data_IF_617978896429
#
_entry.id   IF_617978896429
#
_cell.length_a   1.000
_cell.length_b   1.000
_cell.length_c   1.000
_cell.angle_alpha   90.00
_cell.angle_beta   90.00
_cell.angle_gamma   90.00
#
_symmetry.space_group_name_H-M   'P 1'
#
loop_
_entity.id
_entity.type
_entity.pdbx_description
1 polymer ?
#
# COMPACT_ATOMS: atom_id res chain seq x y z
N UNK A 1 20.74 -31.62 -30.85
CA UNK A 1 21.30 -30.84 -31.07
C UNK A 1 21.13 -29.55 -30.17
N UNK A 2 22.47 -29.19 -29.66
CA UNK A 2 21.78 -27.98 -28.56
C UNK A 2 21.74 -26.59 -29.62
N UNK A 3 21.04 -25.76 -28.67
CA UNK A 3 20.72 -24.30 -29.18
C UNK A 3 20.95 -23.64 -29.00
N UNK A 4 21.60 -22.68 -29.13
CA UNK A 4 22.88 -22.00 -28.66
C UNK A 4 21.91 -20.28 -29.09
N UNK A 5 21.03 -19.94 -27.60
CA UNK A 5 20.49 -19.00 -27.67
C UNK A 5 21.16 -17.91 -27.13
N UNK A 6 21.55 -16.66 -27.47
CA UNK A 6 21.85 -15.46 -27.47
C UNK A 6 21.12 -14.39 -27.10
N UNK A 7 20.86 -14.23 -25.98
CA UNK A 7 20.29 -13.12 -25.33
C UNK A 7 21.02 -11.69 -24.99
N UNK A 8 21.06 -11.04 -26.01
CA UNK A 8 21.78 -9.62 -25.71
C UNK A 8 20.84 -8.55 -25.11
N UNK A 9 21.33 -8.17 -23.28
CA UNK A 9 20.87 -7.50 -23.16
C UNK A 9 22.23 -6.68 -22.32
N UNK A 10 21.28 -5.13 -23.20
CA UNK A 10 21.83 -4.01 -22.77
C UNK A 10 22.20 -3.47 -21.28
N UNK A 11 21.90 -4.42 -19.83
CA UNK A 11 21.87 -3.71 -18.80
C UNK A 11 22.67 -4.64 -18.57
N UNK A 12 24.33 -4.95 -17.59
CA UNK A 12 25.04 -5.68 -16.79
C UNK A 12 23.77 -6.09 -15.93
N UNK A 13 23.11 -6.48 -15.33
CA UNK A 13 22.60 -6.87 -14.03
C UNK A 13 23.44 -8.08 -13.74
N UNK A 14 24.33 -7.59 -12.72
CA UNK A 14 25.33 -8.37 -11.61
C UNK A 14 24.05 -8.93 -10.62
N UNK A 15 23.25 -10.08 -11.75
CA UNK A 15 22.66 -11.41 -10.77
C UNK A 15 23.59 -12.16 -10.39
N UNK A 16 23.08 -12.48 -8.45
CA UNK A 16 24.03 -12.84 -7.72
C UNK A 16 24.06 -14.71 -8.49
N UNK A 17 25.12 -15.29 -8.14
CA UNK A 17 24.96 -16.56 -8.86
C UNK A 17 23.84 -17.69 -7.87
N UNK A 18 23.62 -18.35 -8.54
CA UNK A 18 22.56 -18.78 -8.03
C UNK A 18 22.50 -19.93 -6.98
N UNK A 19 24.07 -20.65 -7.04
CA UNK A 19 25.13 -21.03 -6.11
C UNK A 19 26.03 -20.60 -5.86
N UNK A 20 26.81 -20.17 -4.61
CA UNK A 20 28.73 -19.87 -4.66
C UNK A 20 28.67 -21.57 -5.09
N UNK A 21 30.34 -20.22 -5.99
CA UNK A 21 31.38 -21.39 -6.87
C UNK A 21 32.31 -22.06 -5.82
N UNK A 22 32.69 -22.97 -6.21
CA UNK A 22 34.13 -23.97 -5.52
C UNK A 22 35.23 -23.96 -6.22
N UNK A 23 36.07 -23.73 -5.09
CA UNK A 23 37.42 -23.20 -5.36
C UNK A 23 37.88 -24.54 -5.47
N UNK A 24 38.33 -24.43 -6.60
CA UNK A 24 39.40 -25.99 -7.16
C UNK A 24 40.97 -24.93 -7.13
N UNK A 25 41.73 -25.83 -7.91
CA UNK A 25 43.35 -25.42 -7.45
C UNK A 25 44.03 -24.21 -8.66
N UNK A 26 43.21 -24.36 -9.54
CA UNK A 26 43.13 -23.54 -10.56
C UNK A 26 42.28 -22.36 -11.25
N UNK A 27 41.13 -22.01 -10.18
CA UNK A 27 40.04 -21.30 -10.11
C UNK A 27 38.89 -21.58 -9.69
N UNK A 28 37.28 -21.30 -10.00
CA UNK A 28 36.04 -21.43 -9.28
C UNK A 28 35.29 -22.59 -10.21
N UNK A 29 34.62 -23.55 -9.90
CA UNK A 29 34.36 -24.28 -10.76
C UNK A 29 32.71 -24.52 -10.27
N UNK A 30 31.81 -25.27 -10.71
CA UNK A 30 30.47 -25.46 -10.40
C UNK A 30 30.23 -27.22 -10.70
N UNK A 31 29.35 -27.53 -9.71
CA UNK A 31 29.51 -29.18 -9.86
C UNK A 31 28.67 -29.60 -10.59
N UNK A 32 28.46 -30.79 -10.95
CA UNK A 32 27.88 -31.29 -11.99
C UNK A 32 26.23 -31.35 -11.06
N UNK A 33 25.87 -31.57 -10.00
CA UNK A 33 24.62 -30.82 -8.88
C UNK A 33 24.33 -29.85 -9.46
N UNK A 34 24.84 -28.96 -9.47
CA UNK A 34 24.53 -27.39 -10.16
C UNK A 34 23.90 -27.08 -11.14
N UNK A 35 24.63 -28.19 -12.12
CA UNK A 35 24.49 -28.19 -13.29
C UNK A 35 23.13 -28.87 -13.70
N UNK A 36 22.55 -29.96 -12.40
CA UNK A 36 21.52 -30.79 -12.94
C UNK A 36 20.10 -29.91 -12.86
N UNK A 37 19.60 -29.50 -14.10
CA UNK A 37 18.44 -29.37 -14.63
C UNK A 37 17.20 -30.54 -13.45
N UNK A 38 16.92 -30.13 -13.06
CA UNK A 38 15.37 -30.70 -12.11
C UNK A 38 14.51 -30.45 -13.16
N UNK A 39 14.06 -31.23 -14.14
CA UNK A 39 12.96 -30.81 -14.88
C UNK A 39 11.25 -30.79 -13.85
N UNK A 40 11.09 -29.53 -13.67
CA UNK A 40 10.01 -29.69 -12.88
C UNK A 40 8.60 -29.37 -13.85
N UNK A 41 7.76 -30.07 -12.93
CA UNK A 41 6.47 -30.98 -13.62
C UNK A 41 5.50 -29.98 -13.78
N UNK A 42 5.28 -28.57 -13.24
CA UNK A 42 5.01 -27.11 -13.88
C UNK A 42 5.38 -26.57 -14.58
N UNK A 43 4.84 -26.18 -15.50
CA UNK A 43 5.20 -25.33 -16.75
C UNK A 43 4.70 -23.79 -16.27
N UNK A 44 4.58 -23.69 -15.46
CA UNK A 44 3.71 -22.08 -15.04
C UNK A 44 4.35 -21.57 -13.58
N UNK A 45 4.07 -20.70 -13.39
CA UNK A 45 4.51 -19.74 -11.99
C UNK A 45 4.15 -18.45 -11.79
N UNK A 46 4.12 -18.45 -10.59
CA UNK A 46 3.67 -16.39 -10.26
C UNK A 46 4.66 -15.99 -10.24
N UNK A 47 4.66 -14.75 -10.34
CA UNK A 47 6.18 -14.29 -10.02
C UNK A 47 5.46 -12.40 -8.65
N UNK A 48 5.64 -12.04 -7.97
CA UNK A 48 4.89 -11.08 -7.25
C UNK A 48 5.43 -9.58 -7.69
N UNK A 49 4.36 -8.64 -8.11
CA UNK A 49 4.45 -7.79 -9.23
C UNK A 49 4.34 -7.67 -10.26
N UNK A 50 5.00 -9.07 -10.57
CA UNK A 50 4.99 -9.36 -12.06
C UNK A 50 4.03 -9.85 -12.99
N UNK A 51 2.98 -11.51 -11.98
CA UNK A 51 2.12 -11.82 -12.36
C UNK A 51 2.17 -12.96 -12.61
N UNK A 52 1.82 -13.80 -13.55
CA UNK A 52 1.97 -14.90 -14.21
C UNK A 52 2.81 -15.26 -15.58
N UNK A 53 3.56 -16.33 -15.30
CA UNK A 53 4.40 -16.75 -16.75
C UNK A 53 3.84 -18.32 -16.95
N UNK A 54 3.77 -18.42 -18.25
CA UNK A 54 3.85 -20.15 -18.42
C UNK A 54 4.40 -20.34 -19.78
N UNK A 55 5.26 -21.46 -19.56
CA UNK A 55 6.14 -21.87 -20.52
C UNK A 55 5.42 -22.81 -21.51
N UNK A 56 5.11 -22.73 -22.67
CA UNK A 56 4.34 -23.56 -24.01
C UNK A 56 5.77 -24.18 -24.72
N UNK A 57 5.75 -25.52 -23.96
CA UNK A 57 6.86 -26.43 -24.95
C UNK A 57 6.07 -27.19 -25.81
N UNK A 58 6.15 -26.39 -27.09
CA UNK A 58 5.93 -27.23 -28.28
C UNK A 58 6.71 -28.44 -28.65
N UNK A 59 5.62 -29.66 -29.04
CA UNK A 59 6.80 -30.95 -29.08
C UNK A 59 7.18 -30.76 -30.49
N UNK A 60 8.90 -31.23 -30.60
CA UNK A 60 9.92 -30.90 -31.35
C UNK A 60 9.23 -31.74 -32.96
N UNK A 61 8.33 -32.42 -33.26
CA UNK A 61 7.95 -32.68 -34.54
C UNK A 61 6.82 -31.80 -35.03
N UNK A 62 6.95 -30.86 -34.82
CA UNK A 62 5.69 -29.44 -35.31
C UNK A 62 7.21 -28.69 -35.91
N UNK A 63 6.99 -28.47 -37.57
CA UNK A 63 8.31 -27.76 -38.40
C UNK A 63 8.23 -26.09 -37.76
N UNK A 64 9.81 -25.52 -37.64
CA UNK A 64 9.66 -24.30 -37.10
C UNK A 64 8.94 -23.32 -37.57
N UNK A 65 7.92 -23.45 -38.19
CA UNK A 65 7.38 -22.13 -38.85
C UNK A 65 5.95 -22.16 -39.30
N UNK A 66 5.40 -23.56 -38.30
CA UNK A 66 3.86 -23.51 -38.48
C UNK A 66 3.00 -22.59 -37.57
N UNK A 67 2.20 -22.25 -38.14
CA UNK A 67 0.96 -21.64 -37.09
C UNK A 67 0.62 -22.66 -35.55
N UNK A 68 0.79 -21.96 -34.83
CA UNK A 68 0.16 -22.62 -33.07
C UNK A 68 -1.20 -23.06 -33.69
N UNK A 69 -1.70 -24.14 -33.33
CA UNK A 69 -3.13 -24.55 -33.45
C UNK A 69 -3.63 -23.65 -32.42
N UNK A 70 -5.16 -23.26 -32.10
CA UNK A 70 -5.56 -22.06 -30.78
C UNK A 70 -5.90 -23.29 -30.46
N UNK A 71 -6.19 -24.77 -30.34
CA UNK A 71 -6.14 -25.54 -29.46
C UNK A 71 -4.85 -26.09 -28.57
N UNK A 72 -3.50 -25.52 -29.04
CA UNK A 72 -2.75 -25.43 -28.22
C UNK A 72 -2.72 -24.31 -26.87
N UNK A 73 -3.40 -23.20 -27.37
CA UNK A 73 -3.45 -22.08 -26.63
C UNK A 73 -4.66 -22.39 -25.24
N UNK A 74 -5.47 -23.27 -25.60
CA UNK A 74 -6.09 -22.96 -24.25
C UNK A 74 -5.82 -23.95 -23.00
N UNK A 75 -4.81 -24.61 -22.94
CA UNK A 75 -3.91 -25.01 -21.92
C UNK A 75 -3.46 -23.64 -21.35
N UNK A 76 -2.62 -22.81 -22.54
CA UNK A 76 -2.24 -21.66 -22.01
C UNK A 76 -3.07 -21.07 -20.95
N UNK A 77 -4.14 -20.23 -22.12
CA UNK A 77 -4.91 -19.37 -21.41
C UNK A 77 -6.03 -20.05 -20.25
N UNK A 78 -6.26 -21.46 -20.05
CA UNK A 78 -6.93 -21.81 -18.75
C UNK A 78 -5.82 -21.85 -17.66
N UNK A 79 -4.80 -21.85 -17.83
CA UNK A 79 -3.71 -21.55 -17.05
C UNK A 79 -3.72 -20.32 -16.33
N UNK A 80 -3.30 -19.30 -17.57
CA UNK A 80 -3.58 -18.20 -16.93
C UNK A 80 -5.02 -17.81 -16.30
N UNK A 81 -6.07 -18.16 -16.63
CA UNK A 81 -7.24 -17.64 -15.62
C UNK A 81 -7.31 -18.06 -14.77
N UNK A 82 -6.57 -19.48 -14.24
CA UNK A 82 -6.43 -20.14 -13.15
C UNK A 82 -5.74 -18.98 -12.57
N UNK A 83 -4.96 -18.37 -12.79
CA UNK A 83 -3.33 -17.56 -12.54
C UNK A 83 -4.29 -16.34 -11.84
N UNK A 84 -4.90 -15.95 -12.64
CA UNK A 84 -5.67 -14.65 -12.42
C UNK A 84 -6.82 -14.79 -11.64
N UNK A 85 -7.68 -15.54 -11.40
CA UNK A 85 -8.32 -15.85 -10.28
C UNK A 85 -7.76 -16.41 -9.09
N UNK A 86 -6.43 -16.82 -8.82
CA UNK A 86 -5.65 -16.94 -7.44
C UNK A 86 -5.46 -15.68 -7.35
N UNK A 87 -5.09 -14.61 -8.32
CA UNK A 87 -4.51 -13.27 -7.86
C UNK A 87 -5.54 -12.16 -7.26
N UNK A 88 -6.88 -12.49 -8.34
CA UNK A 88 -8.30 -12.05 -7.48
C UNK A 88 -8.79 -12.13 -5.97
N UNK A 89 -7.78 -13.42 -5.33
CA UNK A 89 -8.11 -14.27 -4.53
C UNK A 89 -9.90 -15.12 -4.39
N UNK A 90 -10.25 -15.80 -5.59
CA UNK A 90 -10.71 -16.38 -6.17
C UNK A 90 -10.11 -18.13 -5.19
N UNK A 91 -11.30 -18.53 -4.50
CA UNK A 91 -10.64 -20.07 -3.75
C UNK A 91 -10.50 -21.07 -5.14
N UNK A 92 -9.47 -22.07 -5.26
CA UNK A 92 -9.46 -23.05 -5.84
C UNK A 92 -10.61 -24.27 -5.39
N UNK A 93 -11.09 -24.72 -6.16
CA UNK A 93 -12.74 -25.70 -6.27
C UNK A 93 -11.58 -27.13 -5.12
N UNK A 94 -11.86 -28.01 -4.52
CA UNK A 94 -11.64 -29.30 -4.26
C UNK A 94 -11.19 -30.17 -5.69
N UNK A 95 -10.20 -30.45 -5.50
CA UNK A 95 -9.63 -31.36 -6.50
C UNK A 95 -10.74 -32.69 -6.99
N UNK A 96 -12.01 -32.93 -6.26
CA UNK A 96 -13.27 -33.68 -6.40
C UNK A 96 -14.20 -32.83 -7.33
N UNK A 97 -14.31 -31.73 -7.69
CA UNK A 97 -15.70 -30.55 -8.33
C UNK A 97 -14.43 -30.29 -9.27
N UNK A 98 -14.97 -30.71 -10.34
CA UNK A 98 -14.66 -30.39 -11.78
C UNK A 98 -16.25 -29.66 -12.01
N UNK A 99 -15.60 -28.98 -12.59
CA UNK A 99 -16.87 -27.53 -13.44
C UNK A 99 -16.57 -27.45 -14.65
N UNK A 100 -17.27 -28.03 -16.05
CA UNK A 100 -16.61 -27.85 -17.42
C UNK A 100 -16.87 -26.18 -17.54
N UNK A 101 -17.92 -25.70 -16.56
CA UNK A 101 -17.95 -23.55 -16.93
C UNK A 101 -16.42 -22.84 -16.78
N UNK A 102 -15.91 -22.17 -17.55
CA UNK A 102 -14.85 -21.09 -16.77
C UNK A 102 -15.54 -20.11 -16.32
N UNK A 103 -16.44 -20.44 -15.71
CA UNK A 103 -17.48 -19.07 -14.87
C UNK A 103 -17.32 -19.15 -13.30
N UNK A 104 -16.87 -18.79 -12.37
CA UNK A 104 -17.16 -18.39 -11.04
C UNK A 104 -18.34 -19.21 -10.42
N UNK A 105 -17.89 -20.32 -9.67
CA UNK A 105 -19.21 -20.75 -9.13
C UNK A 105 -19.66 -20.01 -8.03
N UNK A 106 -21.06 -20.16 -7.90
CA UNK A 106 -21.49 -19.66 -6.84
C UNK A 106 -21.12 -19.85 -5.51
N UNK A 107 -20.43 -20.79 -4.99
CA UNK A 107 -19.58 -20.91 -3.81
C UNK A 107 -18.19 -20.21 -3.55
N UNK A 108 -17.22 -20.26 -4.97
CA UNK A 108 -16.64 -19.28 -5.07
C UNK A 108 -16.96 -17.67 -4.91
N UNK A 109 -17.92 -17.62 -5.41
CA UNK A 109 -18.52 -15.77 -5.17
C UNK A 109 -19.13 -15.79 -3.76
N UNK A 110 -19.26 -16.58 -3.13
CA UNK A 110 -19.50 -16.17 -1.70
C UNK A 110 -18.70 -16.46 -0.55
N UNK A 111 -17.50 -17.32 -1.44
CA UNK A 111 -16.20 -17.81 -0.58
C UNK A 111 -15.34 -16.12 -0.19
N UNK A 112 -15.67 -15.64 -1.69
CA UNK A 112 -14.63 -14.49 -1.99
C UNK A 112 -15.54 -12.91 -1.60
N UNK A 113 -16.73 -13.35 -1.46
CA UNK A 113 -17.65 -12.28 -0.77
C UNK A 113 -17.07 -12.01 0.98
N UNK A 114 -16.94 -13.10 1.48
CA UNK A 114 -16.60 -13.12 2.67
C UNK A 114 -15.41 -12.94 3.25
N UNK A 115 -14.35 -13.74 2.39
CA UNK A 115 -12.63 -12.95 2.36
C UNK A 115 -12.52 -11.80 2.09
N UNK A 116 -13.65 -10.92 1.52
CA UNK A 116 -13.28 -9.32 1.28
C UNK A 116 -13.80 -9.05 2.38
N UNK A 117 -15.11 -9.09 3.18
CA UNK A 117 -15.70 -8.55 3.54
C UNK A 117 -14.58 -8.76 5.24
N UNK A 118 -13.98 -10.02 5.00
CA UNK A 118 -13.50 -10.00 6.71
C UNK A 118 -12.10 -9.61 6.32
N UNK A 119 -11.11 -9.12 5.50
CA UNK A 119 -10.20 -8.47 5.28
C UNK A 119 -10.22 -6.63 5.53
N UNK A 120 -11.64 -6.38 5.10
CA UNK A 120 -11.79 -5.07 5.13
C UNK A 120 -12.34 -4.63 6.56
N UNK A 121 -12.75 -5.91 7.39
CA UNK A 121 -12.89 -5.48 8.68
C UNK A 121 -11.61 -5.42 9.93
N UNK A 122 -10.75 -6.51 9.21
CA UNK A 122 -9.52 -6.56 9.48
C UNK A 122 -8.54 -4.89 9.16
N UNK A 123 -8.44 -4.68 7.57
CA UNK A 123 -8.28 -3.42 7.19
C UNK A 123 -8.65 -1.93 8.40
N UNK A 124 -9.96 -2.17 8.42
CA UNK A 124 -10.72 -1.32 9.44
C UNK A 124 -10.43 -1.14 10.54
N UNK A 125 -9.58 -2.55 11.17
CA UNK A 125 -9.67 -1.96 12.81
C UNK A 125 -7.58 -1.73 12.69
N UNK A 126 -6.86 -2.04 11.91
CA UNK A 126 -5.69 -1.52 11.75
C UNK A 126 -5.57 0.09 11.50
N UNK A 127 -6.54 0.09 10.64
CA UNK A 127 -6.68 1.86 9.96
C UNK A 127 -6.91 2.51 11.17
N UNK A 128 -7.70 2.62 11.95
CA UNK A 128 -8.46 3.04 13.75
C UNK A 128 -7.55 2.64 14.57
N UNK A 129 -6.40 1.79 14.40
CA UNK A 129 -5.85 1.69 15.27
C UNK A 129 -4.15 2.08 14.75
N UNK A 130 -3.93 2.86 14.09
CA UNK A 130 -3.12 3.56 13.36
C UNK A 130 -3.67 4.83 13.21
N UNK A 131 -4.95 5.28 13.77
CA UNK A 131 -5.66 7.21 13.70
C UNK A 131 -5.30 7.34 15.27
N UNK A 132 -5.17 6.08 16.21
CA UNK A 132 -5.16 6.26 17.71
C UNK A 132 -3.55 6.90 17.62
N UNK A 133 -2.70 5.65 17.39
CA UNK A 133 -1.05 6.29 16.87
C UNK A 133 -0.69 7.01 17.06
N UNK A 134 -1.32 7.75 15.75
CA UNK A 134 -1.10 9.17 14.63
C UNK A 134 -1.48 10.06 15.74
N UNK A 135 -2.62 9.95 16.51
CA UNK A 135 -3.27 10.94 17.34
C UNK A 135 -2.27 11.16 18.81
N UNK A 136 -2.03 10.04 19.43
CA UNK A 136 -0.98 9.77 20.37
C UNK A 136 0.68 9.99 20.05
N UNK A 137 1.05 10.13 19.13
CA UNK A 137 2.47 10.77 18.69
C UNK A 137 2.47 12.08 18.50
N UNK A 138 1.80 12.40 17.77
CA UNK A 138 1.86 14.19 17.51
C UNK A 138 0.40 15.15 18.44
N UNK A 139 1.36 15.39 19.42
CA UNK A 139 1.00 16.55 20.18
C UNK A 139 -0.18 17.78 19.66
N UNK A 140 -0.57 18.05 20.44
CA UNK A 140 -1.94 18.83 19.31
C UNK A 140 -2.63 18.69 18.46
N UNK A 141 -2.52 16.81 18.17
CA UNK A 141 -3.04 16.46 16.45
C UNK A 141 -4.78 18.03 16.54
N UNK A 142 -4.91 18.26 15.22
CA UNK A 142 -5.92 18.91 15.03
C UNK A 142 -7.27 18.15 14.32
N UNK A 143 -7.86 17.27 15.75
CA UNK A 143 -8.99 16.05 15.42
C UNK A 143 -10.81 17.18 14.73
N UNK A 144 -10.95 17.12 14.06
CA UNK A 144 -11.79 17.67 13.07
C UNK A 144 -12.96 16.78 13.47
N UNK A 145 -14.81 17.94 13.09
CA UNK A 145 -15.68 17.22 13.72
C UNK A 145 -16.16 16.05 13.01
N UNK A 146 -15.91 16.38 11.01
CA UNK A 146 -15.51 15.55 10.44
C UNK A 146 -14.80 13.69 10.80
N UNK A 147 -13.66 14.31 10.88
CA UNK A 147 -13.28 13.47 11.43
C UNK A 147 -13.85 12.40 12.75
N UNK A 148 -14.19 12.74 13.29
CA UNK A 148 -14.41 12.39 14.91
C UNK A 148 -15.95 12.15 14.00
N UNK A 149 -16.55 12.23 13.16
CA UNK A 149 -17.89 11.85 12.05
C UNK A 149 -17.29 10.32 11.84
N UNK A 150 -16.16 10.68 10.75
CA UNK A 150 -16.22 9.59 10.15
C UNK A 150 -15.61 8.16 11.27
N UNK A 151 -15.19 8.61 12.18
CA UNK A 151 -14.22 7.20 13.06
C UNK A 151 -16.01 6.43 13.66
N UNK A 152 -16.62 7.19 13.97
CA UNK A 152 -17.71 6.76 14.66
C UNK A 152 -18.72 6.08 13.94
N UNK A 153 -18.93 6.66 12.32
CA UNK A 153 -19.67 5.92 11.33
C UNK A 153 -18.81 4.71 10.88
N UNK A 154 -17.37 5.01 10.83
CA UNK A 154 -16.40 3.66 10.36
C UNK A 154 -16.96 2.55 11.28
N UNK A 155 -17.14 2.83 12.82
CA UNK A 155 -17.17 1.70 13.67
C UNK A 155 -18.22 1.27 14.12
N UNK A 156 -19.51 2.05 13.71
CA UNK A 156 -20.93 1.87 13.39
C UNK A 156 -21.14 0.71 12.29
N UNK A 157 -20.17 0.95 11.17
CA UNK A 157 -20.65 -0.02 10.07
C UNK A 157 -20.14 -1.61 10.37
N UNK A 158 -18.81 -0.89 11.09
CA UNK A 158 -18.04 -2.46 11.44
C UNK A 158 -18.61 -2.92 12.03
N UNK A 159 -20.10 -2.88 13.23
CA UNK A 159 -20.49 -3.32 14.27
C UNK A 159 -21.61 -4.08 13.28
N UNK A 160 -22.28 -3.19 12.54
CA UNK A 160 -22.66 -3.81 11.54
C UNK A 160 -22.42 -5.08 10.60
N UNK A 161 -21.29 -5.02 10.44
CA UNK A 161 -21.11 -6.05 9.69
C UNK A 161 -21.04 -7.23 10.55
N UNK A 162 -20.13 -7.29 11.65
CA UNK A 162 -20.72 -8.69 12.62
C UNK A 162 -21.75 -8.47 12.48
N UNK A 163 -22.91 -7.84 13.01
CA UNK A 163 -24.44 -7.92 12.85
C UNK A 163 -24.86 -9.16 11.40
N UNK A 164 -24.23 -8.47 10.25
CA UNK A 164 -24.79 -8.94 9.33
C UNK A 164 -24.46 -10.04 8.81
N UNK A 165 -23.41 -11.11 9.13
CA UNK A 165 -22.47 -11.66 8.71
C UNK A 165 -23.19 -12.94 8.82
N UNK A 166 -24.63 -13.07 9.49
CA UNK A 166 -25.46 -14.48 9.86
C UNK A 166 -26.54 -14.01 9.10
N UNK A 167 -26.39 -13.07 8.39
CA UNK A 167 -28.16 -12.60 7.61
C UNK A 167 -28.17 -12.73 6.33
N UNK A 168 -26.68 -11.99 5.81
CA UNK A 168 -26.75 -11.54 4.16
C UNK A 168 -25.22 -11.27 3.88
N UNK A 169 -24.38 -12.01 3.05
CA UNK A 169 -23.06 -11.56 2.64
C UNK A 169 -23.18 -10.17 1.59
N UNK A 170 -24.26 -10.05 1.23
CA UNK A 170 -23.96 -8.71 0.74
C UNK A 170 -23.93 -7.34 1.38
N UNK A 171 -24.81 -7.40 2.17
CA UNK A 171 -24.74 -6.53 2.99
C UNK A 171 -23.68 -6.42 4.10
N UNK A 172 -22.91 -7.53 4.73
CA UNK A 172 -21.93 -7.60 5.08
C UNK A 172 -20.64 -7.30 4.42
N UNK A 173 -20.31 -7.33 3.25
CA UNK A 173 -19.43 -7.13 2.33
C UNK A 173 -19.75 -5.65 2.34
N UNK A 174 -21.16 -4.78 2.10
CA UNK A 174 -21.49 -3.31 2.01
C UNK A 174 -20.80 -2.61 3.17
N UNK A 175 -21.29 -3.11 4.30
CA UNK A 175 -21.01 -2.10 5.57
C UNK A 175 -19.31 -2.80 6.15
N UNK A 176 -18.87 -3.55 5.25
CA UNK A 176 -17.27 -3.49 5.95
C UNK A 176 -16.82 -2.64 4.67
N UNK A 177 -16.65 -2.64 3.51
CA UNK A 177 -16.82 -1.73 2.64
C UNK A 177 -16.48 -0.32 3.06
N UNK A 178 -17.69 0.46 3.34
CA UNK A 178 -18.23 1.48 4.06
C UNK A 178 -17.42 1.74 5.67
N UNK A 179 -17.11 0.69 6.56
CA UNK A 179 -16.09 1.05 7.80
C UNK A 179 -15.07 0.97 7.00
N UNK A 180 -14.40 0.28 6.14
CA UNK A 180 -13.31 0.40 5.85
C UNK A 180 -12.60 2.11 5.19
N UNK A 181 -13.77 2.35 3.98
CA UNK A 181 -13.69 3.30 3.55
C UNK A 181 -13.30 5.13 4.68
N UNK A 182 -14.75 5.04 5.59
CA UNK A 182 -14.52 6.13 6.36
C UNK A 182 -13.47 6.07 7.76
N UNK A 183 -13.03 5.10 7.60
CA UNK A 183 -11.71 4.82 8.93
C UNK A 183 -10.26 5.05 8.04
N UNK A 184 -10.62 4.91 6.39
CA UNK A 184 -9.49 5.46 5.27
C UNK A 184 -9.43 6.91 5.39
N UNK A 185 -10.62 7.33 4.98
CA UNK A 185 -11.00 9.02 5.32
C UNK A 185 -10.61 9.76 6.05
N UNK A 186 -11.06 9.20 7.27
CA UNK A 186 -10.59 9.65 8.53
C UNK A 186 -9.16 10.32 8.67
N UNK A 187 -8.84 8.59 8.45
CA UNK A 187 -6.68 8.75 8.70
C UNK A 187 -6.40 9.85 7.74
N UNK A 188 -6.67 10.25 6.65
CA UNK A 188 -6.40 10.81 5.43
C UNK A 188 -6.69 11.93 5.20
N UNK A 189 -7.19 12.38 6.23
CA UNK A 189 -8.44 14.06 6.46
C UNK A 189 -7.11 14.91 6.15
N UNK A 190 -7.59 15.84 5.59
CA UNK A 190 -6.27 16.78 4.79
C UNK A 190 -5.99 17.59 6.28
N UNK A 191 -6.77 17.72 7.47
CA UNK A 191 -6.37 18.59 8.68
C UNK A 191 -5.42 17.66 9.40
N UNK A 192 -5.72 16.61 9.44
CA UNK A 192 -4.87 15.76 9.99
C UNK A 192 -2.81 15.72 9.79
N UNK A 193 -3.33 15.44 8.28
CA UNK A 193 -1.78 15.46 7.55
C UNK A 193 -1.42 16.69 7.44
N UNK A 194 -1.77 18.34 7.49
CA UNK A 194 -1.83 19.18 7.25
C UNK A 194 -0.50 19.60 8.78
N UNK A 195 -1.10 19.28 10.03
CA UNK A 195 0.17 19.21 10.85
C UNK A 195 1.78 18.14 10.58
N UNK A 196 1.72 16.91 9.82
CA UNK A 196 2.71 16.53 9.41
C UNK A 196 3.44 17.35 8.42
N UNK A 197 2.79 18.00 7.47
CA UNK A 197 3.57 18.91 6.69
C UNK A 197 3.97 20.02 7.21
N UNK A 198 3.16 20.53 8.20
CA UNK A 198 3.63 22.42 8.54
C UNK A 198 2.96 22.06 9.83
N UNK A 199 4.34 22.19 11.00
CA UNK A 199 4.10 22.20 12.23
C UNK A 199 3.80 23.41 12.91
N UNK A 200 3.10 23.07 13.93
CA UNK A 200 2.76 24.60 14.26
C UNK A 200 3.62 25.82 14.91
N UNK A 201 4.23 24.93 14.95
CA UNK A 201 6.21 26.18 15.21
C UNK A 201 6.01 27.13 13.94
N UNK A 202 5.78 26.76 12.63
CA UNK A 202 5.87 27.50 11.81
C UNK A 202 5.37 28.87 11.83
N UNK A 203 3.97 29.10 12.77
CA UNK A 203 2.85 30.33 13.02
C UNK A 203 3.78 30.91 13.61
N UNK A 204 4.39 30.61 14.86
CA UNK A 204 5.06 31.18 16.10
C UNK A 204 6.36 31.72 15.31
N UNK A 205 7.04 31.60 14.21
CA UNK A 205 8.45 31.72 13.69
C UNK A 205 7.82 33.17 13.07
N UNK A 206 6.50 33.33 12.14
CA UNK A 206 5.79 34.04 11.77
C UNK A 206 5.40 35.70 12.75
N UNK A 207 4.93 34.95 13.98
CA UNK A 207 4.85 36.08 14.73
C UNK A 207 6.05 36.70 15.92
N UNK A 208 7.16 35.82 16.13
CA UNK A 208 8.36 36.14 16.22
C UNK A 208 9.08 36.93 15.22
N UNK A 209 8.92 37.00 13.93
CA UNK A 209 9.66 38.07 13.12
C UNK A 209 8.69 39.35 13.38
N UNK A 210 7.88 39.34 13.57
CA UNK A 210 6.61 40.36 13.64
C UNK A 210 6.87 40.99 15.09
N UNK A 211 6.91 39.99 15.85
CA UNK A 211 7.28 40.88 17.10
C UNK A 211 9.16 41.55 17.56
N UNK A 212 9.57 40.98 16.64
CA UNK A 212 11.43 41.47 16.48
C UNK A 212 11.04 42.66 16.02
N UNK A 213 10.52 42.81 14.98
CA UNK A 213 10.75 44.33 14.31
C UNK A 213 9.93 45.08 14.88
N UNK A 214 8.87 45.15 15.80
CA UNK A 214 8.15 45.81 16.47
C UNK A 214 8.41 46.70 18.08
N UNK A 215 9.53 45.64 18.53
CA UNK A 215 10.00 45.94 19.87
C UNK A 215 10.98 47.30 19.60
N UNK A 216 11.89 47.54 18.89
CA UNK A 216 12.41 48.78 18.99
C UNK A 216 11.97 49.79 18.65
N UNK A 217 10.55 49.91 17.70
CA UNK A 217 9.73 50.76 17.73
C UNK A 217 9.15 51.52 18.85
N UNK A 218 8.67 50.19 19.37
CA UNK A 218 8.16 50.28 20.64
C UNK A 218 9.07 50.74 21.62
N UNK A 219 10.45 50.63 22.01
CA UNK A 219 11.34 51.12 22.92
C UNK A 219 11.61 53.03 22.92
N UNK A 220 11.56 53.05 21.43
CA UNK A 220 12.10 54.55 20.75
C UNK A 220 10.74 55.52 21.46
N UNK A 221 9.38 54.73 21.22
CA UNK A 221 8.19 55.59 21.31
C UNK A 221 8.09 55.86 23.28
N UNK A 222 7.91 54.23 24.42
CA UNK A 222 8.13 54.87 25.70
C UNK A 222 9.38 55.51 25.82
N UNK A 223 10.29 55.74 25.58
CA UNK A 223 11.65 56.66 25.46
C UNK A 223 11.07 57.88 25.61
N UNK A 224 10.69 58.39 23.99
CA UNK A 224 10.17 59.59 24.09
C UNK A 224 9.10 59.79 24.94
N UNK A 225 7.98 59.13 24.97
CA UNK A 225 7.11 59.51 26.41
C UNK A 225 7.47 59.36 27.67
N UNK A 226 8.32 58.94 27.99
CA UNK A 226 9.02 59.30 29.29
C UNK A 226 10.00 60.63 29.45
N UNK A 227 10.16 60.89 28.36
CA UNK A 227 11.10 62.03 28.20
C UNK A 227 10.56 63.12 28.21
N UNK A 228 9.34 63.30 27.78
CA UNK A 228 8.31 64.34 27.92
C UNK A 228 7.56 64.85 28.71
N UNK A 229 7.49 63.55 29.59
CA UNK A 229 6.48 63.16 31.16
C UNK A 229 7.27 63.79 32.11
N UNK A 230 8.84 63.47 31.91
CA UNK A 230 10.23 64.26 33.10
C UNK A 230 9.86 65.89 32.46
N UNK A 231 10.31 65.90 31.37
CA UNK A 231 10.45 67.78 31.16
C UNK A 231 8.67 68.35 31.69
N UNK A 232 8.31 67.97 31.71
CA UNK A 232 6.86 68.01 32.47
C UNK A 232 6.28 68.38 34.25
N UNK A 233 7.62 67.08 34.71
CA UNK A 233 7.67 67.14 36.15
C UNK A 233 8.86 68.36 36.83
N UNK A 234 9.47 68.82 35.67
CA UNK A 234 10.82 69.59 36.03
C UNK A 234 9.89 70.93 35.92
N UNK A 235 8.93 71.25 34.57
CA UNK A 235 8.55 72.44 34.94
C UNK A 235 7.51 72.75 36.06
N UNK A 236 7.19 71.57 36.64
CA UNK A 236 6.30 72.56 37.60
C UNK A 236 6.75 72.36 39.21
N UNK A 237 8.14 72.42 39.01
CA UNK A 237 9.04 72.57 40.30
C UNK A 237 9.85 74.19 40.36
N UNK A 238 9.05 74.69 39.31
CA UNK A 238 9.92 76.04 39.52
C UNK A 238 9.05 76.86 39.15
N UNK A 239 8.03 76.91 40.56
CA UNK A 239 7.25 78.11 40.88
C UNK A 239 7.77 78.47 42.22
#
# INVERSE_FOLDING_TARGET
>A
MLHNLTIESQVQFHAPLAFPPISIPDGYGLTLEDLTVHPSSSDAFLLPQWGGIVIHNTPADLPENSPLPPSALDSVFSTFANQLLALLGVPNLPPDIQTDDSALTGWQLDALLWQRALQNGEGTQDTLKSILKLVDQIDNMPVGKDVKGDIQDSLTALEQMYASASVSLNDTLHQSADALTLASRALFYPGMLALLYSPAEHKYVVYIGLLLGAIPVMATTVKEIRAWRRQRGEAGQVE
#
